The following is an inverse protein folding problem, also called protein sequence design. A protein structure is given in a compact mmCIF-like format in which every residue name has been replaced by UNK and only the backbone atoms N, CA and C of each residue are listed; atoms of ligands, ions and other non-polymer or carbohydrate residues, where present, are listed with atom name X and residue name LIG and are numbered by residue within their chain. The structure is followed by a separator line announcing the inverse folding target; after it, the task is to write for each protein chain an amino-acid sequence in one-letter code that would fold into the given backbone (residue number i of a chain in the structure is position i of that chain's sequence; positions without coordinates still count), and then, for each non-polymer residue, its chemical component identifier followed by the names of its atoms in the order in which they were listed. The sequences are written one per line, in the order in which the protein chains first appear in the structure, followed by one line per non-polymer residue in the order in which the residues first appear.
data_IF_508018254397
#
_entry.id   IF_508018254397
#
_cell.length_a   1.000
_cell.length_b   1.000
_cell.length_c   1.000
_cell.angle_alpha   90.00
_cell.angle_beta   90.00
_cell.angle_gamma   90.00
#
_symmetry.space_group_name_H-M   'P 1'
#
loop_
_entity.id
_entity.type
_entity.pdbx_description
1 polymer ?
#
# COMPACT_ATOMS: atom_id res chain seq x y z
N UNK A 1 38.54 31.42 3.63
CA UNK A 1 37.39 32.10 3.58
C UNK A 1 35.74 31.38 3.17
N UNK A 2 35.06 31.60 3.23
CA UNK A 2 33.51 30.85 2.84
C UNK A 2 33.04 31.93 2.32
N UNK A 3 32.43 31.77 0.81
CA UNK A 3 31.35 32.61 0.72
C UNK A 3 29.82 32.40 0.76
N UNK A 4 29.10 33.66 0.76
CA UNK A 4 27.78 33.31 1.36
C UNK A 4 27.03 31.94 0.11
N UNK A 5 27.96 31.85 -0.91
CA UNK A 5 26.93 30.47 -1.84
C UNK A 5 27.80 29.40 -1.28
N UNK A 6 28.73 28.98 -0.17
CA UNK A 6 29.31 27.93 -0.16
C UNK A 6 30.79 27.52 -0.71
N UNK A 7 31.20 28.45 -1.58
CA UNK A 7 32.48 28.50 -1.95
C UNK A 7 33.60 28.21 -0.56
N UNK A 8 34.37 27.80 -0.65
CA UNK A 8 35.53 27.51 0.33
C UNK A 8 36.55 27.73 -0.16
N UNK A 9 36.87 29.08 -0.38
CA UNK A 9 38.60 29.28 -0.90
C UNK A 9 39.80 29.36 0.53
N UNK A 10 40.77 28.57 0.11
CA UNK A 10 41.70 28.29 1.10
C UNK A 10 43.21 28.90 0.36
N UNK A 11 43.50 30.06 0.76
CA UNK A 11 45.11 30.44 0.48
C UNK A 11 46.37 30.47 1.43
N UNK A 12 47.24 29.92 0.81
CA UNK A 12 48.45 29.85 1.66
C UNK A 12 49.66 30.39 1.03
N UNK A 13 50.32 31.72 2.18
CA UNK A 13 51.28 32.61 1.70
C UNK A 13 52.25 32.04 2.46
N UNK A 14 53.47 31.88 1.60
CA UNK A 14 55.16 31.23 2.58
C UNK A 14 55.28 32.80 2.69
N UNK A 15 55.51 32.82 3.48
CA UNK A 15 56.48 34.30 4.16
C UNK A 15 57.85 34.42 3.66
N UNK A 16 58.69 33.41 3.31
CA UNK A 16 60.14 33.59 3.19
C UNK A 16 60.24 33.48 1.28
N UNK A 17 59.00 33.18 0.64
CA UNK A 17 59.00 33.63 -0.90
C UNK A 17 58.17 34.28 -1.58
N UNK A 18 57.46 35.15 -0.52
CA UNK A 18 56.26 35.63 -0.45
C UNK A 18 55.08 34.69 -2.09
N UNK A 19 55.02 33.68 -2.14
CA UNK A 19 54.34 32.76 -3.37
C UNK A 19 53.32 32.30 -2.67
N UNK A 20 51.78 33.04 -3.10
CA UNK A 20 50.56 32.50 -2.34
C UNK A 20 50.20 31.58 -3.33
N UNK A 21 49.68 30.34 -2.83
CA UNK A 21 48.44 29.37 -3.87
C UNK A 21 47.00 29.46 -3.05
N UNK A 22 46.07 29.64 -3.44
CA UNK A 22 44.68 29.04 -3.43
C UNK A 22 44.48 28.23 -3.73
N UNK A 23 43.41 27.74 -3.39
CA UNK A 23 42.64 26.76 -3.81
C UNK A 23 40.91 26.77 -3.89
N UNK A 24 40.43 27.23 -4.26
CA UNK A 24 39.31 26.77 -4.73
C UNK A 24 38.42 25.62 -4.41
N UNK A 25 37.71 25.17 -3.60
CA UNK A 25 37.02 24.11 -3.45
C UNK A 25 35.27 25.03 -3.71
N UNK A 26 34.97 24.48 -5.06
CA UNK A 26 33.74 24.70 -4.88
C UNK A 26 32.89 23.63 -4.68
N UNK A 27 31.70 23.59 -3.93
CA UNK A 27 30.50 22.68 -4.12
C UNK A 27 30.13 21.84 -5.46
N UNK A 28 30.98 21.41 -6.44
CA UNK A 28 30.35 20.76 -7.50
C UNK A 28 29.25 19.82 -7.68
N UNK A 29 29.15 18.88 -6.27
CA UNK A 29 28.55 18.17 -6.16
C UNK A 29 26.87 18.57 -5.48
N UNK A 30 26.33 20.27 -6.57
CA UNK A 30 25.25 20.52 -5.83
C UNK A 30 24.37 19.97 -7.21
N UNK A 31 23.22 19.14 -6.86
CA UNK A 31 22.30 19.06 -8.20
C UNK A 31 22.10 20.28 -8.55
N UNK A 32 21.99 19.94 -10.49
CA UNK A 32 21.66 20.99 -11.17
C UNK A 32 20.04 21.07 -10.85
N UNK A 33 19.10 22.14 -10.93
CA UNK A 33 18.19 22.85 -11.04
C UNK A 33 16.77 21.85 -11.71
N UNK A 34 17.56 20.96 -12.71
CA UNK A 34 16.86 19.68 -13.24
C UNK A 34 17.08 18.51 -12.73
N UNK A 35 18.38 18.82 -11.72
CA UNK A 35 18.07 17.31 -11.23
C UNK A 35 17.29 17.38 -9.74
N UNK A 36 17.46 18.36 -9.05
CA UNK A 36 16.41 18.57 -8.29
C UNK A 36 14.96 18.24 -8.67
N UNK A 37 14.04 19.01 -9.68
CA UNK A 37 13.01 19.04 -10.04
C UNK A 37 12.77 17.71 -10.45
N UNK A 38 13.76 16.77 -11.19
CA UNK A 38 13.67 15.34 -11.49
C UNK A 38 13.49 14.45 -10.12
N UNK A 39 14.25 14.65 -8.93
CA UNK A 39 14.48 14.18 -7.70
C UNK A 39 12.77 14.29 -7.11
N UNK A 40 12.25 15.62 -7.01
CA UNK A 40 11.23 16.05 -6.78
C UNK A 40 9.82 15.03 -7.28
N UNK A 41 10.06 15.00 -9.05
CA UNK A 41 8.82 14.29 -9.27
C UNK A 41 9.36 12.77 -8.86
N UNK A 42 9.92 12.29 -8.98
CA UNK A 42 10.19 11.02 -8.43
C UNK A 42 9.87 10.55 -7.30
N UNK A 43 9.81 11.77 -6.25
CA UNK A 43 9.73 11.47 -5.09
C UNK A 43 7.99 11.61 -4.81
N UNK A 44 7.07 12.38 -5.64
CA UNK A 44 5.97 12.47 -5.58
C UNK A 44 5.13 11.05 -6.49
N UNK A 45 5.92 10.53 -7.66
CA UNK A 45 5.50 9.42 -8.43
C UNK A 45 5.76 8.13 -7.30
N UNK A 46 6.77 8.39 -6.47
CA UNK A 46 6.79 7.27 -5.42
C UNK A 46 5.96 7.19 -4.30
N UNK A 47 5.53 8.31 -4.07
CA UNK A 47 4.07 8.47 -2.89
C UNK A 47 3.27 8.25 -3.47
N UNK A 48 2.65 8.49 -4.51
CA UNK A 48 1.36 8.31 -5.27
C UNK A 48 1.64 6.54 -4.87
N UNK A 49 2.80 5.51 -5.82
CA UNK A 49 2.48 4.68 -5.52
C UNK A 49 2.08 3.95 -4.24
N UNK A 50 2.88 4.27 -3.08
CA UNK A 50 3.19 4.03 -1.70
C UNK A 50 1.60 3.88 -1.42
N UNK A 51 1.04 5.26 -1.55
CA UNK A 51 -0.71 5.26 -1.30
C UNK A 51 -1.36 4.57 -1.83
N UNK A 52 -1.42 4.13 -2.93
CA UNK A 52 -1.62 3.27 -3.91
C UNK A 52 -1.38 1.43 -3.34
N UNK A 53 -0.52 1.47 -2.76
CA UNK A 53 -0.11 0.03 -2.44
C UNK A 53 -0.52 -0.21 -1.10
N UNK A 54 -0.28 0.59 -0.08
CA UNK A 54 -1.15 1.13 1.49
C UNK A 54 -3.03 0.80 1.24
N UNK A 55 -3.36 1.55 0.30
CA UNK A 55 -4.69 1.39 -0.33
C UNK A 55 -5.29 0.16 -0.55
N UNK A 56 -4.57 -0.52 -0.90
CA UNK A 56 -4.91 -2.29 -1.87
C UNK A 56 -4.50 -3.10 -0.78
N UNK A 57 -3.73 -2.79 0.18
CA UNK A 57 -3.42 -3.98 1.68
C UNK A 57 -4.37 -3.63 2.54
N UNK A 58 -4.77 -2.25 2.71
CA UNK A 58 -6.04 -2.16 3.56
C UNK A 58 -7.26 -2.92 3.01
N UNK A 59 -7.54 -3.01 1.72
CA UNK A 59 -9.00 -3.73 1.01
C UNK A 59 -9.08 -4.91 1.24
N UNK A 60 -7.29 -5.68 0.79
CA UNK A 60 -6.91 -7.12 1.16
C UNK A 60 -7.33 -7.24 2.59
N UNK A 61 -7.07 -6.53 3.79
CA UNK A 61 -7.10 -6.99 4.98
C UNK A 61 -8.53 -7.46 4.93
N UNK A 62 -9.57 -5.90 4.80
CA UNK A 62 -10.93 -6.28 5.18
C UNK A 62 -11.38 -7.39 4.36
N UNK A 63 -11.22 -8.01 3.21
CA UNK A 63 -11.97 -8.91 2.64
C UNK A 63 -10.80 -10.10 3.54
N UNK A 64 -9.98 -10.13 4.23
CA UNK A 64 -9.65 -11.26 4.81
C UNK A 64 -10.50 -11.68 5.93
N UNK A 65 -10.65 -10.20 6.50
CA UNK A 65 -10.96 -10.28 7.82
C UNK A 65 -13.00 -10.88 7.78
N UNK A 66 -13.71 -10.48 6.56
CA UNK A 66 -14.78 -10.44 6.54
C UNK A 66 -14.98 -12.34 6.00
N UNK A 67 -14.25 -12.66 5.11
CA UNK A 67 -14.23 -14.01 4.79
C UNK A 67 -13.74 -14.99 6.38
N UNK A 68 -13.00 -14.06 7.23
CA UNK A 68 -13.05 -14.98 8.53
C UNK A 68 -14.35 -15.03 9.27
N UNK A 69 -15.19 -13.61 9.53
CA UNK A 69 -16.56 -13.34 9.81
C UNK A 69 -17.37 -14.71 9.39
N UNK A 70 -17.63 -14.43 8.06
CA UNK A 70 -18.35 -15.71 7.36
C UNK A 70 -18.28 -17.34 7.70
N UNK A 71 -16.82 -17.53 7.86
CA UNK A 71 -16.16 -18.88 8.27
C UNK A 71 -16.98 -19.59 9.70
N UNK A 72 -17.00 -18.16 10.38
CA UNK A 72 -17.44 -17.97 11.85
C UNK A 72 -18.99 -18.15 12.06
N UNK A 73 -19.38 -17.33 11.13
CA UNK A 73 -20.92 -17.66 10.91
C UNK A 73 -21.60 -18.65 10.70
N UNK A 74 -20.77 -19.25 9.49
CA UNK A 74 -21.08 -20.56 9.05
C UNK A 74 -20.62 -21.82 9.65
N UNK A 75 -19.84 -21.76 10.33
CA UNK A 75 -19.82 -22.94 12.25
C UNK A 75 -20.74 -22.99 13.03
N UNK A 76 -21.05 -21.43 13.60
CA UNK A 76 -21.83 -21.49 14.59
C UNK A 76 -23.25 -22.00 14.07
N UNK A 77 -23.57 -21.70 12.63
CA UNK A 77 -25.24 -21.34 12.39
C UNK A 77 -25.22 -22.38 10.87
N UNK A 78 -24.60 -22.96 11.21
CA UNK A 78 -24.60 -24.03 9.59
C UNK A 78 -25.75 -25.33 10.05
N UNK A 79 -26.09 -25.40 11.02
CA UNK A 79 -27.84 -26.24 11.07
C UNK A 79 -28.88 -25.28 11.04
N UNK A 80 -28.70 -24.05 10.73
CA UNK A 80 -29.80 -23.22 11.26
C UNK A 80 -30.18 -22.38 9.57
N UNK A 81 -29.00 -22.41 8.78
CA UNK A 81 -29.00 -21.81 7.70
C UNK A 81 -29.69 -22.13 6.50
N UNK A 82 -30.27 -21.91 5.83
CA UNK A 82 -30.73 -22.54 4.58
C UNK A 82 -29.89 -23.24 3.59
N UNK A 83 -30.12 -24.02 3.17
CA UNK A 83 -29.37 -24.74 1.95
C UNK A 83 -28.94 -23.99 1.32
N UNK A 84 -30.12 -22.64 0.32
CA UNK A 84 -29.48 -22.26 -0.92
C UNK A 84 -28.78 -21.34 -0.30
N UNK A 85 -28.89 -20.08 0.98
CA UNK A 85 -28.33 -19.15 1.83
C UNK A 85 -26.54 -19.71 2.03
N UNK A 86 -26.49 -21.43 2.56
CA UNK A 86 -25.53 -21.63 2.89
C UNK A 86 -24.30 -21.75 1.11
N UNK A 87 -25.03 -21.98 0.53
CA UNK A 87 -24.21 -22.65 -0.66
C UNK A 87 -23.90 -21.33 -1.67
N UNK A 88 -24.91 -19.79 -1.77
CA UNK A 88 -24.15 -19.03 -2.13
C UNK A 88 -23.18 -18.07 -1.16
N UNK A 89 -23.21 -18.20 -0.04
CA UNK A 89 -22.72 -17.64 0.80
C UNK A 89 -21.02 -18.19 0.72
N UNK A 90 -21.02 -19.87 0.53
CA UNK A 90 -19.81 -20.31 -0.11
C UNK A 90 -19.50 -19.83 -1.35
N UNK A 91 -20.22 -20.29 -2.18
CA UNK A 91 -19.98 -19.50 -3.43
C UNK A 91 -19.19 -18.15 -3.88
N UNK A 92 -19.92 -17.32 -3.03
CA UNK A 92 -19.35 -15.58 -2.89
C UNK A 92 -17.63 -16.06 -2.29
N UNK A 93 -17.54 -16.50 -0.52
CA UNK A 93 -16.41 -16.66 -0.33
C UNK A 93 -15.20 -17.31 -1.39
N UNK A 94 -15.65 -18.30 -2.12
CA UNK A 94 -15.01 -18.94 -2.95
C UNK A 94 -14.39 -18.06 -4.21
N UNK A 95 -15.17 -17.37 -4.62
CA UNK A 95 -14.65 -16.22 -5.79
C UNK A 95 -13.62 -14.89 -5.10
N UNK A 96 -13.94 -14.52 -3.63
CA UNK A 96 -13.42 -13.80 -3.53
C UNK A 96 -12.15 -14.62 -2.90
N UNK A 97 -12.03 -15.27 -2.58
CA UNK A 97 -10.80 -16.24 -2.57
C UNK A 97 -9.72 -16.07 -3.64
N UNK A 98 -10.14 -16.52 -4.74
CA UNK A 98 -10.04 -16.43 -6.08
C UNK A 98 -9.54 -15.35 -6.57
N UNK A 99 -10.34 -14.09 -6.48
CA UNK A 99 -9.99 -12.76 -6.76
C UNK A 99 -8.25 -12.75 -5.77
N UNK A 100 -8.15 -12.56 -4.41
CA UNK A 100 -7.38 -12.42 -3.43
C UNK A 100 -5.97 -13.48 -3.91
N UNK A 101 -6.01 -14.51 -4.37
CA UNK A 101 -4.94 -15.41 -4.75
C UNK A 101 -4.60 -15.09 -5.75
N UNK A 102 -4.80 -14.17 -6.69
CA UNK A 102 -4.78 -14.07 -8.07
C UNK A 102 -3.26 -13.02 -7.98
N UNK A 103 -2.23 -13.72 -8.27
CA UNK A 103 -0.85 -13.26 -8.18
C UNK A 103 -0.62 -12.84 -10.19
N UNK A 104 -0.57 -11.48 -10.08
CA UNK A 104 0.04 -11.31 -11.52
C UNK A 104 1.20 -12.08 -11.96
N UNK A 105 0.96 -12.26 -13.41
CA UNK A 105 2.15 -12.96 -14.09
C UNK A 105 3.22 -12.24 -14.62
N UNK A 106 4.43 -12.10 -14.44
CA UNK A 106 5.70 -11.21 -14.60
C UNK A 106 5.32 -10.64 -16.55
N UNK A 107 4.54 -10.77 -16.98
CA UNK A 107 4.59 -10.00 -17.95
C UNK A 107 3.26 -8.68 -18.09
N UNK A 108 2.12 -9.21 -17.07
CA UNK A 108 1.37 -7.97 -16.45
C UNK A 108 1.71 -7.20 -15.52
N UNK A 109 1.95 -5.93 -16.13
CA UNK A 109 1.75 -5.15 -15.31
C UNK A 109 0.46 -4.62 -14.58
N UNK A 110 0.21 -5.22 -13.55
CA UNK A 110 -0.19 -5.29 -12.11
C UNK A 110 -1.22 -3.64 -12.28
N UNK A 111 -2.03 -3.27 -12.31
CA UNK A 111 -3.32 -1.82 -12.24
C UNK A 111 -3.57 -2.20 -10.82
N UNK A 112 -3.22 -1.35 -9.33
CA UNK A 112 -3.10 -1.23 -8.31
C UNK A 112 -4.98 -1.01 -7.74
N UNK A 113 -5.25 -0.61 -8.88
CA UNK A 113 -6.57 0.35 -8.86
C UNK A 113 -7.31 -0.78 -9.11
N UNK A 114 -7.24 -1.71 -10.67
CA UNK A 114 -7.79 -2.69 -10.83
C UNK A 114 -8.20 -3.77 -9.62
N UNK A 115 -6.69 -4.47 -9.18
CA UNK A 115 -6.55 -5.40 -8.16
C UNK A 115 -7.53 -5.25 -6.72
N UNK A 116 -7.60 -3.38 -6.29
CA UNK A 116 -8.83 -2.94 -5.46
C UNK A 116 -9.89 -3.23 -6.03
N UNK A 117 -10.43 -2.76 -6.80
CA UNK A 117 -11.71 -2.85 -7.24
C UNK A 117 -12.67 -4.21 -7.64
N UNK A 118 -11.81 -4.66 -8.08
CA UNK A 118 -12.21 -6.72 -8.34
C UNK A 118 -12.34 -7.22 -6.72
N UNK A 119 -11.43 -6.90 -5.74
CA UNK A 119 -11.53 -7.12 -4.55
C UNK A 119 -12.96 -6.70 -3.71
N UNK A 120 -13.17 -5.43 -3.81
CA UNK A 120 -14.37 -4.50 -3.40
C UNK A 120 -15.58 -5.27 -3.88
N UNK A 121 -15.74 -5.31 -5.36
CA UNK A 121 -16.44 -6.23 -5.79
C UNK A 121 -16.82 -6.99 -5.38
N UNK A 122 -15.86 -8.45 -5.53
CA UNK A 122 -16.24 -9.45 -4.93
C UNK A 122 -16.50 -10.05 -3.36
N UNK A 123 -16.14 -8.94 -2.34
CA UNK A 123 -16.15 -8.91 -1.38
C UNK A 123 -17.48 -8.33 -0.55
N UNK A 124 -17.97 -6.73 -1.89
CA UNK A 124 -19.31 -6.49 -1.74
C UNK A 124 -20.81 -7.47 -1.97
N UNK A 125 -20.42 -8.52 -2.74
CA UNK A 125 -21.07 -9.42 -2.64
C UNK A 125 -21.41 -10.59 -1.67
N UNK A 126 -20.07 -10.62 -1.05
CA UNK A 126 -20.08 -11.57 -0.27
C UNK A 126 -20.80 -11.08 0.87
N UNK A 127 -20.31 -9.67 1.14
CA UNK A 127 -21.03 -9.01 2.28
C UNK A 127 -22.56 -9.26 2.01
N UNK A 128 -23.36 -8.64 0.83
CA UNK A 128 -24.62 -9.00 1.04
C UNK A 128 -24.85 -10.24 0.80
N UNK A 129 -24.90 -11.39 0.51
CA UNK A 129 -24.92 -12.72 1.23
C UNK A 129 -24.46 -13.29 2.22
N UNK A 130 -23.73 -13.06 3.24
CA UNK A 130 -23.37 -13.42 4.25
C UNK A 130 -24.36 -12.43 5.69
N UNK A 131 -24.87 -11.02 5.05
CA UNK A 131 -25.31 -10.21 5.82
C UNK A 131 -26.21 -10.59 7.17
N UNK A 132 -27.41 -11.45 6.88
CA UNK A 132 -28.33 -12.56 7.81
C UNK A 132 -27.87 -13.26 8.56
N UNK A 133 -26.38 -14.07 7.68
CA UNK A 133 -26.04 -14.76 8.50
C UNK A 133 -25.56 -14.33 9.75
N UNK A 134 -24.10 -13.50 9.40
CA UNK A 134 -22.95 -12.75 10.68
C UNK A 134 -23.81 -12.05 11.74
N UNK A 135 -24.94 -11.30 11.17
CA UNK A 135 -26.40 -10.59 12.05
C UNK A 135 -26.31 -11.72 12.85
N UNK A 136 -27.26 -12.95 12.73
CA UNK A 136 -27.68 -14.00 13.55
C UNK A 136 -26.63 -14.29 14.73
N UNK A 137 -24.99 -14.80 13.99
CA UNK A 137 -24.31 -15.44 14.89
C UNK A 137 -23.88 -14.23 15.98
N UNK A 138 -23.68 -12.69 15.59
CA UNK A 138 -23.64 -11.87 16.58
C UNK A 138 -24.79 -11.71 17.53
N UNK A 139 -25.77 -12.14 17.13
CA UNK A 139 -27.15 -11.95 18.65
C UNK A 139 -27.18 -13.40 19.45
N UNK A 140 -26.29 -14.45 18.59
CA UNK A 140 -26.39 -15.89 19.58
C UNK A 140 -24.86 -15.75 20.68
N UNK A 141 -24.04 -14.90 20.10
CA UNK A 141 -22.98 -14.65 21.13
C UNK A 141 -23.27 -13.89 21.80
N UNK A 142 -24.15 -12.55 21.69
CA UNK A 142 -24.84 -12.04 22.82
C UNK A 142 -25.36 -12.35 23.69
N UNK A 143 -25.96 -13.53 23.34
CA UNK A 143 -26.91 -14.19 24.46
C UNK A 143 -26.29 -15.36 25.42
N UNK A 144 -24.88 -15.31 25.33
CA UNK A 144 -23.88 -16.16 25.96
C UNK A 144 -23.47 -15.61 27.09
N UNK A 145 -23.50 -14.15 27.10
CA UNK A 145 -22.95 -13.66 28.18
C UNK A 145 -24.25 -13.56 29.44
#
# INVERSE_FOLDING_TARGET
DIDTNGILTVSAKDLDTGREQSIVIDDSDRMSDEEIERAIQDAKDYAEEDEFRRATLDVRQKANDLLNECNQALATLGKQLDKHEKRQIKADMAELQRVLARRPSKKEKMDPEAEARNIVVAAARLDQSSAHARELAKNQAGQAD
#
